data_IF_566287206897
#
_entry.id   IF_566287206897
#
_cell.length_a   1.000
_cell.length_b   1.000
_cell.length_c   1.000
_cell.angle_alpha   90.00
_cell.angle_beta   90.00
_cell.angle_gamma   90.00
#
_symmetry.space_group_name_H-M   'P 1'
#
loop_
_entity.id
_entity.type
_entity.pdbx_description
1 polymer ?
#
# COMPACT_ATOMS: atom_id res chain seq x y z
N UNK A 1 -5.80 -27.32 21.31
CA UNK A 1 -5.39 -26.19 20.02
C UNK A 1 -5.09 -25.35 20.74
N UNK A 2 -4.05 -25.21 20.53
CA UNK A 2 -3.52 -24.39 21.66
C UNK A 2 -3.52 -22.81 21.53
N UNK A 3 -3.95 -22.54 22.77
CA UNK A 3 -3.93 -21.11 23.14
C UNK A 3 -3.06 -20.15 22.83
N UNK A 4 -1.58 -20.43 22.68
CA UNK A 4 -0.86 -19.95 21.73
C UNK A 4 -0.92 -18.95 20.14
N UNK A 5 -1.94 -19.68 19.47
CA UNK A 5 -2.15 -19.76 18.10
C UNK A 5 -3.62 -18.32 18.34
N UNK A 6 -4.41 -18.51 19.13
CA UNK A 6 -5.03 -17.49 19.52
C UNK A 6 -4.48 -16.25 19.98
N UNK A 7 -3.67 -16.22 20.53
CA UNK A 7 -3.01 -14.96 20.62
C UNK A 7 -1.95 -14.02 19.80
N UNK A 8 -1.64 -15.10 18.87
CA UNK A 8 -0.52 -14.49 17.97
C UNK A 8 -2.05 -14.03 16.71
N UNK A 9 -3.32 -14.81 16.63
CA UNK A 9 -3.73 -13.97 15.40
C UNK A 9 -4.27 -12.91 15.87
N UNK A 10 -4.77 -12.78 16.99
CA UNK A 10 -5.29 -11.35 18.19
C UNK A 10 -4.22 -10.48 17.16
N UNK A 11 -2.50 -10.54 17.74
CA UNK A 11 -1.73 -9.32 18.12
C UNK A 11 -1.65 -9.32 15.96
N UNK A 12 -1.79 -10.62 15.34
CA UNK A 12 -1.50 -10.11 14.42
C UNK A 12 -2.52 -9.36 13.48
N UNK A 13 -4.18 -9.62 14.03
CA UNK A 13 -5.22 -8.52 13.31
C UNK A 13 -4.85 -7.30 13.75
N UNK A 14 -4.69 -6.81 15.20
CA UNK A 14 -4.63 -5.64 15.58
C UNK A 14 -3.25 -4.60 15.04
N UNK A 15 -2.05 -5.90 14.40
CA UNK A 15 -1.06 -4.99 13.87
C UNK A 15 -1.18 -4.84 12.38
N UNK A 16 -1.90 -5.66 11.96
CA UNK A 16 -2.09 -5.34 10.98
C UNK A 16 -3.65 -4.50 9.89
N UNK A 17 -4.32 -4.28 11.24
CA UNK A 17 -5.37 -2.86 11.08
C UNK A 17 -4.81 -1.94 11.24
N UNK A 18 -3.90 -1.18 12.77
CA UNK A 18 -3.36 -0.08 12.89
C UNK A 18 -1.79 0.06 11.99
N UNK A 19 -1.01 -1.15 12.23
CA UNK A 19 -0.15 -0.84 10.94
C UNK A 19 -0.06 -0.72 10.16
N UNK A 20 -0.77 -1.31 9.22
CA UNK A 20 -1.38 -0.82 7.23
C UNK A 20 -2.08 0.63 7.39
N UNK A 21 -2.86 0.57 8.35
CA UNK A 21 -3.61 2.01 7.81
C UNK A 21 -2.98 3.36 8.29
N UNK A 22 -2.26 3.05 9.62
CA UNK A 22 -1.11 3.95 9.94
C UNK A 22 0.14 4.01 8.69
N UNK A 23 0.58 2.74 7.96
CA UNK A 23 1.79 2.52 6.72
C UNK A 23 0.41 3.43 5.56
N UNK A 24 -0.69 3.64 5.43
CA UNK A 24 -1.52 4.08 4.59
C UNK A 24 -1.55 5.92 4.52
N UNK A 25 -1.75 5.99 5.47
CA UNK A 25 -1.37 7.71 6.09
C UNK A 25 -0.23 8.18 6.05
N UNK A 26 0.54 7.41 6.20
CA UNK A 26 2.05 8.18 6.43
C UNK A 26 2.65 7.79 4.48
N UNK A 27 2.28 6.55 4.07
CA UNK A 27 2.65 6.92 2.59
C UNK A 27 2.11 7.90 1.83
N UNK A 28 0.54 7.75 2.01
CA UNK A 28 -0.28 9.05 1.58
C UNK A 28 0.51 9.94 1.29
N UNK A 29 0.59 10.64 2.51
CA UNK A 29 0.92 12.18 2.92
C UNK A 29 2.63 12.52 2.11
N UNK A 30 3.58 11.53 2.91
CA UNK A 30 5.03 11.58 1.96
C UNK A 30 4.91 11.34 0.54
N UNK A 31 4.10 10.55 0.28
CA UNK A 31 3.80 10.50 -1.79
C UNK A 31 3.52 11.93 -2.09
N UNK A 32 2.56 12.20 -1.79
CA UNK A 32 1.68 14.39 -1.79
C UNK A 32 2.72 15.00 -1.72
N UNK A 33 3.65 15.18 -0.27
CA UNK A 33 4.30 16.36 -0.20
C UNK A 33 5.59 15.67 -1.44
N UNK A 34 6.06 14.73 -1.61
CA UNK A 34 6.94 14.38 -3.05
C UNK A 34 6.08 14.83 -4.00
N UNK A 35 5.06 14.85 -4.60
CA UNK A 35 4.57 15.14 -5.42
C UNK A 35 4.58 16.78 -5.80
N UNK A 36 4.09 17.17 -4.60
CA UNK A 36 3.53 18.82 -4.37
C UNK A 36 5.26 19.23 -4.59
N UNK A 37 6.45 18.49 -4.18
CA UNK A 37 7.87 19.36 -4.38
C UNK A 37 8.40 19.06 -5.87
N UNK A 38 8.37 17.79 -6.63
CA UNK A 38 8.58 17.85 -7.86
C UNK A 38 7.64 18.50 -9.02
N UNK A 39 6.27 18.92 -8.63
CA UNK A 39 5.80 19.86 -9.23
C UNK A 39 6.38 21.25 -9.24
N UNK A 40 6.93 21.50 -8.75
CA UNK A 40 7.37 22.83 -8.76
C UNK A 40 8.43 23.14 -10.11
N UNK A 41 8.39 24.30 -11.16
CA UNK A 41 8.81 24.01 -11.85
C UNK A 41 10.54 24.05 -11.98
N UNK A 42 11.09 24.47 -10.80
CA UNK A 42 12.30 24.72 -10.61
C UNK A 42 13.20 23.39 -10.31
N UNK A 43 11.69 22.04 -10.05
CA UNK A 43 12.83 20.80 -10.12
C UNK A 43 12.41 20.10 -11.23
N UNK A 44 12.21 20.62 -12.00
CA UNK A 44 11.66 19.94 -13.41
C UNK A 44 12.95 19.75 -14.78
N UNK A 45 13.91 20.88 -14.28
CA UNK A 45 14.82 20.59 -15.04
C UNK A 45 15.97 19.39 -15.23
N UNK A 46 15.76 18.59 -13.83
CA UNK A 46 16.30 17.78 -14.04
C UNK A 46 15.71 16.23 -14.50
N UNK A 47 16.12 15.61 -15.57
CA UNK A 47 15.06 14.08 -15.84
C UNK A 47 15.44 13.20 -14.31
N UNK A 48 15.87 13.13 -14.15
CA UNK A 48 15.84 12.47 -12.63
C UNK A 48 14.56 12.47 -11.76
N UNK A 49 14.31 13.87 -11.76
CA UNK A 49 12.75 13.98 -11.04
C UNK A 49 11.86 13.80 -11.76
N UNK A 50 11.77 13.45 -13.27
CA UNK A 50 10.54 12.87 -13.69
C UNK A 50 10.48 11.52 -13.69
N UNK A 51 11.33 10.51 -12.73
CA UNK A 51 11.72 9.29 -12.64
C UNK A 51 11.22 8.78 -10.93
N UNK A 52 11.57 10.43 -10.29
CA UNK A 52 11.41 9.94 -8.97
C UNK A 52 9.60 10.55 -8.59
N UNK A 53 8.95 11.32 -9.60
CA UNK A 53 7.54 11.37 -9.51
C UNK A 53 6.99 10.43 -10.06
N UNK A 54 7.79 9.69 -11.61
CA UNK A 54 6.83 8.36 -11.90
C UNK A 54 6.78 7.15 -10.30
N UNK A 55 7.59 7.17 -9.99
CA UNK A 55 8.30 6.13 -8.86
C UNK A 55 7.23 6.82 -7.88
N UNK A 56 7.01 7.90 -7.62
CA UNK A 56 6.26 7.67 -6.25
C UNK A 56 4.63 7.86 -6.57
N UNK A 57 4.23 8.03 -8.07
CA UNK A 57 2.91 7.49 -8.35
C UNK A 57 2.59 6.37 -8.34
N UNK A 58 3.47 5.41 -9.10
CA UNK A 58 3.65 3.89 -8.94
C UNK A 58 3.62 3.56 -7.64
N UNK A 59 4.18 4.11 -6.87
CA UNK A 59 4.11 3.70 -5.00
C UNK A 59 2.68 4.13 -4.59
N UNK A 60 2.22 5.37 -4.48
CA UNK A 60 0.56 5.83 -4.69
C UNK A 60 -0.40 4.95 -4.92
N UNK A 61 -0.04 4.58 -6.41
CA UNK A 61 -0.95 3.24 -6.53
C UNK A 61 -1.14 2.13 -6.30
N UNK A 62 0.02 1.17 -5.79
CA UNK A 62 0.33 0.36 -5.29
C UNK A 62 -0.05 0.14 -3.78
N UNK A 63 0.27 1.46 -2.80
CA UNK A 63 -0.13 1.42 -1.50
C UNK A 63 -1.64 1.36 -0.97
N UNK A 64 -2.41 2.14 -2.41
CA UNK A 64 -3.73 2.27 -2.48
C UNK A 64 -4.50 1.18 -2.87
N UNK A 65 -4.02 0.77 -3.97
CA UNK A 65 -4.47 -0.84 -4.85
C UNK A 65 -4.00 -1.73 -3.69
N UNK A 66 -3.34 -2.21 -3.16
CA UNK A 66 -2.27 -2.98 -2.42
C UNK A 66 -2.98 -3.16 -0.62
N UNK A 67 -3.40 -2.29 -0.42
CA UNK A 67 -3.65 -2.00 1.06
C UNK A 67 -4.88 -1.86 1.51
N UNK A 68 -5.32 -1.16 0.59
CA UNK A 68 -7.44 -0.71 0.24
C UNK A 68 -8.09 -1.62 0.90
N UNK A 69 -7.93 -3.11 0.05
CA UNK A 69 -8.56 -4.13 0.12
C UNK A 69 -8.18 -5.53 1.21
N UNK A 70 -7.11 -5.32 1.76
CA UNK A 70 -6.87 -5.60 2.89
C UNK A 70 -7.60 -4.96 4.19
N UNK A 71 -7.86 -3.52 4.21
CA UNK A 71 -8.33 -3.24 5.44
C UNK A 71 -9.72 -3.72 5.09
N UNK A 72 -10.30 -3.26 3.72
CA UNK A 72 -11.87 -3.59 3.34
C UNK A 72 -12.27 -5.11 3.98
N UNK A 73 -11.78 -6.32 3.45
CA UNK A 73 -11.42 -7.44 3.61
C UNK A 73 -11.45 -7.74 5.23
N UNK A 74 -11.19 -7.07 6.04
CA UNK A 74 -11.69 -7.27 7.38
C UNK A 74 -12.47 -6.88 7.90
N UNK A 75 -13.88 -6.17 7.13
CA UNK A 75 -14.80 -5.46 7.55
C UNK A 75 -16.26 -6.08 6.82
N UNK A 76 -15.63 -6.66 5.42
CA UNK A 76 -16.58 -6.88 4.78
C UNK A 76 -16.70 -7.81 4.19
N UNK A 77 -17.01 -8.80 3.24
CA UNK A 77 -17.12 -9.79 2.39
C UNK A 77 -16.01 -9.92 1.29
N UNK A 78 -14.77 -10.69 1.53
CA UNK A 78 -13.86 -10.68 0.72
C UNK A 78 -13.56 -10.02 -1.03
N UNK A 79 -13.89 -8.97 -1.04
CA UNK A 79 -13.62 -7.86 -2.49
C UNK A 79 -12.82 -9.09 -3.53
N UNK A 80 -11.77 -9.89 -2.56
CA UNK A 80 -10.71 -10.28 -3.66
C UNK A 80 -11.45 -11.98 -4.10
N UNK A 81 -12.36 -12.47 -3.31
CA UNK A 81 -13.00 -13.58 -3.53
C UNK A 81 -13.99 -13.41 -5.02
N UNK A 82 -14.97 -12.01 -4.97
CA UNK A 82 -16.10 -11.36 -5.78
C UNK A 82 -15.16 -11.03 -7.20
N UNK A 83 -13.46 -10.40 -7.02
CA UNK A 83 -12.79 -10.33 -8.56
C UNK A 83 -11.68 -10.72 -8.62
N UNK A 84 -11.62 -12.23 -9.37
CA UNK A 84 -10.17 -12.58 -9.64
C UNK A 84 -8.96 -11.82 -10.17
N UNK A 85 -9.71 -10.66 -10.78
CA UNK A 85 -8.30 -9.73 -11.18
C UNK A 85 -8.01 -8.71 -10.00
N UNK A 86 -8.59 -8.65 -9.01
CA UNK A 86 -8.27 -7.65 -8.19
C UNK A 86 -7.12 -8.14 -7.18
N UNK A 87 -7.13 -9.56 -7.25
CA UNK A 87 -6.75 -11.00 -6.51
C UNK A 87 -5.32 -10.40 -7.27
N UNK A 88 -5.13 -10.94 -8.53
CA UNK A 88 -4.15 -11.07 -9.29
C UNK A 88 -3.20 -9.86 -9.30
N UNK A 89 -3.80 -8.24 -9.65
CA UNK A 89 -2.76 -7.48 -8.94
C UNK A 89 -2.47 -7.19 -7.73
N UNK A 90 -3.11 -7.49 -7.04
CA UNK A 90 -2.27 -7.79 -5.12
C UNK A 90 -1.64 -8.32 -5.54
N UNK A 91 -1.82 -9.47 -6.04
CA UNK A 91 -0.11 -10.45 -5.94
C UNK A 91 1.10 -10.31 -6.88
N UNK A 92 0.71 -9.58 -8.35
CA UNK A 92 1.40 -8.77 -8.42
C UNK A 92 2.20 -7.98 -7.81
N UNK A 93 1.33 -6.89 -7.37
CA UNK A 93 2.26 -5.42 -7.11
C UNK A 93 2.98 -6.39 -5.70
N UNK A 94 2.29 -6.91 -4.73
CA UNK A 94 2.99 -7.41 -3.32
C UNK A 94 4.56 -8.37 -3.94
N UNK A 95 4.62 -8.73 -5.13
CA UNK A 95 5.50 -9.56 -5.71
C UNK A 95 6.89 -8.87 -6.17
N UNK A 96 6.16 -7.64 -7.21
CA UNK A 96 7.20 -7.06 -7.62
C UNK A 96 7.52 -5.75 -6.72
N UNK A 97 6.69 -5.21 -5.54
CA UNK A 97 7.31 -4.51 -5.15
C UNK A 97 7.83 -4.59 -3.52
N UNK A 98 7.18 -5.80 -2.81
CA UNK A 98 7.50 -6.46 -1.54
C UNK A 98 9.19 -7.31 -1.59
N UNK A 99 9.40 -7.78 -2.43
CA UNK A 99 10.47 -8.57 -2.77
C UNK A 99 11.96 -8.28 -2.77
N UNK A 100 12.42 -6.95 -1.40
CA UNK A 100 13.71 -6.86 -1.25
C UNK A 100 14.26 -7.71 0.49
#
# INVERSE_FOLDING_TARGET
>A
MSSSVYYLSIVQQILTRYGMSSYVAFGNLGNLLTIAVFCQSEQRKNPCSYYLLSMTICNLICLNVGILPIIYSLDHIDISSKYQIVCKIQFYIRHAFFQI
#
